data_IF_158527124144
#
_entry.id   IF_158527124144
#
_cell.length_a   1.000
_cell.length_b   1.000
_cell.length_c   1.000
_cell.angle_alpha   90.00
_cell.angle_beta   90.00
_cell.angle_gamma   90.00
#
_symmetry.space_group_name_H-M   'P 1'
#
loop_
_entity.id
_entity.type
_entity.pdbx_description
1 polymer ?
#
# COMPACT_ATOMS: atom_id res chain seq x y z
N UNK A 1 -12.85 28.61 2.53
CA UNK A 1 -13.01 27.74 3.17
C UNK A 1 -12.77 26.72 1.61
N UNK A 2 -12.23 25.88 1.60
CA UNK A 2 -11.93 24.76 0.51
C UNK A 2 -13.26 24.07 0.09
N UNK A 3 -13.89 23.29 1.04
CA UNK A 3 -14.99 22.56 0.57
C UNK A 3 -16.06 23.64 -0.52
N UNK A 4 -16.15 24.62 0.68
CA UNK A 4 -17.41 25.39 0.33
C UNK A 4 -17.00 26.06 -1.40
N UNK A 5 -15.39 26.13 -1.41
CA UNK A 5 -15.80 26.91 -2.95
C UNK A 5 -15.70 25.79 -3.99
N UNK A 6 -15.06 24.57 -3.50
CA UNK A 6 -15.59 23.71 -4.56
C UNK A 6 -16.99 23.05 -4.67
N UNK A 7 -17.65 22.81 -3.38
CA UNK A 7 -19.29 22.94 -3.47
C UNK A 7 -19.98 23.74 -4.29
N UNK A 8 -19.51 24.79 -4.17
CA UNK A 8 -20.39 25.90 -4.65
C UNK A 8 -19.72 25.90 -6.66
N UNK A 9 -18.86 25.16 -6.61
CA UNK A 9 -18.62 24.91 -7.90
C UNK A 9 -19.61 23.49 -8.65
N UNK A 10 -20.19 22.73 -7.91
CA UNK A 10 -20.61 21.84 -8.19
C UNK A 10 -19.38 20.55 -8.63
N UNK A 11 -18.50 20.83 -8.01
CA UNK A 11 -17.18 19.71 -8.53
C UNK A 11 -17.44 18.62 -7.67
N UNK A 12 -17.32 17.32 -7.78
CA UNK A 12 -17.04 16.42 -7.01
C UNK A 12 -15.71 16.41 -5.86
N UNK A 13 -15.81 16.29 -5.34
CA UNK A 13 -14.00 16.08 -3.86
C UNK A 13 -14.10 14.92 -3.64
N UNK A 14 -13.09 14.48 -3.77
CA UNK A 14 -12.44 13.32 -2.90
C UNK A 14 -11.25 13.45 -2.24
N UNK A 15 -11.43 13.26 -0.84
CA UNK A 15 -10.46 13.89 0.13
C UNK A 15 -9.58 12.51 0.55
N UNK A 16 -8.46 12.37 0.41
CA UNK A 16 -7.82 11.46 0.38
C UNK A 16 -6.46 11.66 1.53
N UNK A 17 -6.34 10.73 2.27
CA UNK A 17 -5.13 10.95 3.07
C UNK A 17 -3.52 10.71 2.84
N UNK A 18 -2.66 11.67 3.01
CA UNK A 18 -1.63 11.80 2.56
C UNK A 18 -0.73 10.43 2.77
N UNK A 19 -0.51 10.32 1.75
CA UNK A 19 0.36 8.23 1.46
C UNK A 19 2.10 8.88 2.22
N UNK A 20 2.49 8.26 3.04
CA UNK A 20 3.94 8.10 4.12
C UNK A 20 4.74 7.59 3.11
N UNK A 21 4.40 7.10 2.50
CA UNK A 21 5.48 5.64 1.76
C UNK A 21 6.53 5.03 2.47
N UNK A 22 5.72 4.45 3.54
CA UNK A 22 6.18 3.75 4.25
C UNK A 22 8.22 4.64 5.25
N UNK A 23 7.40 6.08 5.59
CA UNK A 23 8.22 7.26 5.90
C UNK A 23 9.04 8.04 5.22
N UNK A 24 8.84 7.75 3.74
CA UNK A 24 9.99 8.16 3.34
C UNK A 24 9.40 9.98 3.21
N UNK A 25 8.10 10.06 3.66
CA UNK A 25 7.17 11.14 3.89
C UNK A 25 6.99 11.41 4.61
N UNK A 26 7.52 12.81 5.45
CA UNK A 26 7.17 13.07 6.98
C UNK A 26 5.62 12.68 7.02
N UNK A 27 5.11 11.89 8.15
CA UNK A 27 3.98 11.73 8.76
C UNK A 27 3.03 13.10 9.48
N UNK A 28 2.51 13.65 8.70
CA UNK A 28 1.85 14.82 9.29
C UNK A 28 0.34 14.82 9.74
N UNK A 29 0.02 13.12 10.49
CA UNK A 29 -1.26 13.16 10.33
C UNK A 29 -1.68 13.78 12.37
N UNK A 30 -2.46 14.59 12.57
CA UNK A 30 -3.27 14.80 13.49
C UNK A 30 -3.34 13.40 14.24
N UNK A 31 -4.13 12.88 13.81
CA UNK A 31 -4.50 11.55 14.84
C UNK A 31 -4.51 10.47 13.82
N UNK A 32 -4.61 9.13 14.76
CA UNK A 32 -4.69 7.69 13.79
C UNK A 32 -5.89 7.43 14.23
N UNK A 33 -5.97 6.89 12.98
CA UNK A 33 -7.81 7.07 12.63
C UNK A 33 -8.22 5.34 12.46
N UNK A 34 -6.69 4.53 12.59
CA UNK A 34 -6.83 3.18 12.36
C UNK A 34 -7.74 2.38 12.92
N UNK A 35 -7.89 1.37 12.51
CA UNK A 35 -9.05 0.49 13.40
C UNK A 35 -8.33 -0.30 14.39
N UNK A 36 -9.17 -0.63 15.58
CA UNK A 36 -7.95 -1.39 16.35
C UNK A 36 -7.45 -2.51 16.08
N UNK A 37 -8.78 -3.04 15.93
CA UNK A 37 -8.19 -4.40 15.21
C UNK A 37 -7.39 -4.71 14.05
N UNK A 38 -6.23 -4.89 13.58
CA UNK A 38 -5.77 -5.43 12.40
C UNK A 38 -6.06 -6.07 11.63
N UNK A 39 -6.79 -6.14 10.16
CA UNK A 39 -6.79 -7.42 9.31
C UNK A 39 -5.75 -7.16 8.52
N UNK A 40 -5.80 -8.63 7.55
CA UNK A 40 -4.61 -8.58 6.69
C UNK A 40 -4.69 -7.47 5.49
N UNK A 41 -3.73 -7.01 5.13
CA UNK A 41 -3.42 -5.91 4.21
C UNK A 41 -4.31 -6.44 2.75
N UNK A 42 -4.95 -5.65 2.65
CA UNK A 42 -6.23 -5.64 1.13
C UNK A 42 -5.38 -5.57 -0.42
N UNK A 43 -4.01 -4.93 -0.07
CA UNK A 43 -3.30 -4.40 -1.22
C UNK A 43 -2.35 -5.20 -1.66
N UNK A 44 -1.90 -6.28 -0.51
CA UNK A 44 -1.41 -7.78 -0.82
C UNK A 44 -2.03 -8.59 -1.80
N UNK A 45 -3.73 -9.18 -1.28
CA UNK A 45 -4.25 -9.40 -2.22
C UNK A 45 -4.73 -9.30 -3.24
N UNK A 46 -4.85 -7.96 -3.93
CA UNK A 46 -5.69 -7.41 -4.98
C UNK A 46 -4.49 -6.77 -5.72
N UNK A 47 -3.28 -6.45 -5.69
CA UNK A 47 -2.64 -5.16 -6.37
C UNK A 47 -1.08 -5.85 -6.41
N UNK A 48 -0.76 -5.87 -7.50
CA UNK A 48 1.03 -5.60 -8.23
C UNK A 48 1.11 -4.75 -8.73
N UNK A 49 2.46 -4.25 -7.71
CA UNK A 49 2.97 -3.30 -8.51
C UNK A 49 4.53 -3.62 -8.89
N UNK A 50 4.37 -2.71 -10.42
CA UNK A 50 5.63 -2.77 -11.12
C UNK A 50 6.22 -1.18 -11.12
N UNK A 51 7.53 -1.20 -10.90
CA UNK A 51 8.21 0.02 -10.93
C UNK A 51 8.98 -0.11 -12.26
N UNK A 52 9.27 1.07 -12.98
CA UNK A 52 9.77 1.59 -13.81
C UNK A 52 11.17 1.23 -14.81
N UNK A 53 11.54 0.22 -13.45
CA UNK A 53 12.69 -0.24 -13.83
C UNK A 53 13.03 -2.16 -14.13
N UNK A 54 11.55 -2.68 -13.41
CA UNK A 54 10.56 -3.74 -14.26
C UNK A 54 10.54 -4.24 -12.73
N UNK A 55 11.43 -3.74 -11.89
CA UNK A 55 11.31 -4.82 -10.15
C UNK A 55 9.54 -4.48 -10.06
N UNK A 56 9.48 -5.86 -9.26
CA UNK A 56 8.41 -5.70 -8.47
C UNK A 56 8.31 -5.35 -7.18
N UNK A 57 7.70 -4.16 -6.99
CA UNK A 57 7.46 -4.17 -5.08
C UNK A 57 6.12 -4.88 -4.69
N UNK A 58 6.88 -5.07 -3.23
CA UNK A 58 6.14 -5.85 -2.51
C UNK A 58 4.37 -5.38 -2.02
N UNK A 59 4.47 -3.87 -2.06
CA UNK A 59 3.31 -3.28 -2.30
C UNK A 59 3.22 -2.30 -2.77
N UNK A 60 2.49 -0.89 -3.00
CA UNK A 60 2.23 0.24 -3.67
C UNK A 60 2.86 0.99 -2.54
N UNK A 61 3.65 0.68 -1.09
CA UNK A 61 4.21 1.48 -0.65
C UNK A 61 5.52 1.29 -0.84
N UNK A 62 6.67 0.19 -1.29
CA UNK A 62 7.62 -0.21 -1.50
C UNK A 62 8.00 0.33 -2.99
N UNK A 63 7.88 1.64 -2.83
CA UNK A 63 8.01 2.87 -4.55
C UNK A 63 9.78 2.12 -4.81
N UNK A 64 10.95 2.03 -3.75
CA UNK A 64 12.24 1.64 -3.98
C UNK A 64 12.69 0.35 -4.46
N UNK A 65 11.74 -0.80 -3.90
CA UNK A 65 11.24 -2.22 -4.20
C UNK A 65 12.30 -2.80 -3.53
N UNK A 66 12.75 -2.48 -2.56
CA UNK A 66 13.79 -3.13 -1.64
C UNK A 66 13.83 -4.02 -0.91
N UNK A 67 12.04 -4.96 -0.57
CA UNK A 67 11.48 -5.81 -0.05
C UNK A 67 11.03 -6.71 -0.83
N UNK A 68 10.97 -6.57 -2.05
CA UNK A 68 11.00 -7.99 -3.01
C UNK A 68 12.28 -7.91 -4.54
N UNK A 69 12.77 -8.62 -4.43
CA UNK A 69 14.15 -8.54 -5.65
C UNK A 69 13.59 -9.53 -6.69
N UNK A 70 11.88 -9.19 -7.12
CA UNK A 70 11.78 -9.59 -8.43
C UNK A 70 11.80 -8.92 -9.47
N UNK A 71 11.91 -9.57 -10.95
CA UNK A 71 12.02 -8.47 -12.11
C UNK A 71 11.03 -9.15 -12.93
N UNK A 72 10.07 -8.86 -13.69
CA UNK A 72 9.36 -8.86 -14.83
C UNK A 72 10.10 -9.48 -16.21
N UNK A 73 11.82 -9.09 -15.93
CA UNK A 73 12.48 -9.74 -17.01
C UNK A 73 13.10 -10.98 -16.84
N UNK A 74 12.93 -11.55 -15.71
CA UNK A 74 13.43 -12.61 -15.22
C UNK A 74 12.20 -13.76 -14.85
N UNK A 75 11.42 -13.07 -14.67
CA UNK A 75 10.20 -14.10 -14.37
C UNK A 75 8.96 -13.91 -14.80
N UNK A 76 7.94 -14.83 -15.33
CA UNK A 76 6.86 -14.74 -15.79
C UNK A 76 5.54 -14.10 -14.69
N UNK A 77 4.77 -13.32 -15.16
CA UNK A 77 3.68 -12.50 -14.74
C UNK A 77 2.86 -13.44 -13.32
N UNK A 78 2.73 -14.41 -13.90
CA UNK A 78 2.18 -15.79 -13.35
C UNK A 78 2.75 -16.53 -11.86
N UNK A 79 3.73 -16.23 -12.52
CA UNK A 79 4.85 -16.76 -11.12
C UNK A 79 5.07 -16.01 -9.45
N UNK A 80 5.38 -14.46 -10.49
CA UNK A 80 5.09 -13.44 -9.25
C UNK A 80 3.87 -13.15 -8.92
N UNK A 81 2.66 -13.48 -9.16
CA UNK A 81 1.51 -13.76 -8.76
C UNK A 81 1.45 -13.95 -7.83
N UNK A 82 1.48 -15.96 -8.32
CA UNK A 82 1.75 -17.29 -7.20
C UNK A 82 2.42 -16.56 -5.89
N UNK A 83 3.93 -15.89 -6.05
CA UNK A 83 4.42 -15.56 -4.69
C UNK A 83 3.83 -14.52 -3.68
N UNK A 84 3.49 -13.38 -5.25
CA UNK A 84 2.42 -12.46 -3.82
C UNK A 84 1.57 -13.21 -3.28
N UNK A 85 0.65 -14.02 -3.66
CA UNK A 85 -0.42 -14.71 -3.09
C UNK A 85 -0.10 -15.22 -1.96
N UNK A 86 0.99 -15.76 -1.72
CA UNK A 86 2.08 -16.45 -0.38
C UNK A 86 2.18 -15.36 0.46
N UNK A 87 2.86 -14.21 0.28
CA UNK A 87 3.01 -13.17 0.65
C UNK A 87 1.40 -12.62 1.68
N UNK A 88 0.85 -12.59 1.05
CA UNK A 88 -0.73 -11.88 1.59
C UNK A 88 -1.08 -13.50 2.37
N UNK A 89 -0.81 -14.62 1.86
CA UNK A 89 -1.66 -15.84 3.00
C UNK A 89 -0.39 -15.60 4.54
N UNK A 90 1.01 -15.11 4.32
CA UNK A 90 1.66 -15.02 5.25
C UNK A 90 1.49 -13.57 6.54
N UNK A 91 0.77 -13.15 5.57
CA UNK A 91 0.17 -11.70 6.40
C UNK A 91 -0.87 -11.83 6.61
N UNK A 92 -1.72 -12.51 6.27
CA UNK A 92 -2.91 -13.10 6.84
C UNK A 92 -2.47 -14.20 8.40
N UNK A 93 -1.52 -14.58 8.09
CA UNK A 93 -1.16 -15.85 9.38
C UNK A 93 -0.25 -15.04 10.64
N UNK A 94 0.49 -13.83 10.37
CA UNK A 94 1.31 -13.19 11.09
C UNK A 94 1.77 -11.87 10.65
N UNK A 95 0.19 -11.07 10.89
CA UNK A 95 -0.07 -10.04 10.28
C UNK A 95 1.06 -8.76 10.75
N UNK A 96 2.57 -9.14 11.48
CA UNK A 96 3.28 -8.08 11.56
C UNK A 96 4.16 -8.05 11.49
N UNK A 97 4.78 -9.46 10.19
CA UNK A 97 6.19 -10.11 10.14
C UNK A 97 6.54 -9.83 8.44
N UNK A 98 5.50 -9.89 7.95
CA UNK A 98 5.96 -9.76 6.73
C UNK A 98 6.85 -8.97 5.85
N UNK A 99 6.73 -7.84 6.41
CA UNK A 99 7.99 -6.72 5.93
C UNK A 99 8.03 -6.10 7.08
N UNK A 100 9.06 -5.46 7.14
CA UNK A 100 9.73 -4.57 8.32
C UNK A 100 8.55 -3.53 8.78
N UNK A 101 8.21 -2.61 7.72
CA UNK A 101 7.53 -1.58 7.74
C UNK A 101 5.94 -1.59 8.12
N UNK A 102 5.46 -3.08 7.47
CA UNK A 102 4.25 -3.57 7.49
C UNK A 102 3.64 -3.36 8.87
N UNK A 103 4.20 -3.19 10.23
CA UNK A 103 3.79 -3.00 11.85
C UNK A 103 3.27 -1.66 11.83
N UNK A 104 4.07 -0.64 11.14
CA UNK A 104 3.96 1.02 11.46
C UNK A 104 2.83 1.45 10.36
N UNK A 105 2.75 0.41 9.36
CA UNK A 105 1.84 0.99 7.97
C UNK A 105 0.46 1.17 8.51
N UNK A 106 -0.50 2.30 7.81
CA UNK A 106 -1.58 2.73 8.25
C UNK A 106 -2.49 2.27 6.88
N UNK A 107 -1.54 1.80 5.55
CA UNK A 107 -2.57 1.61 4.28
C UNK A 107 -3.44 0.64 4.45
N UNK A 108 -3.25 -0.73 5.42
CA UNK A 108 -3.89 -1.75 5.24
C UNK A 108 -5.20 -1.77 5.82
N UNK A 109 -5.85 -0.71 5.78
CA UNK A 109 -7.27 -0.35 6.07
C UNK A 109 -8.03 0.56 5.12
N UNK A 110 -7.21 1.29 4.45
CA UNK A 110 -7.35 2.22 3.25
C UNK A 110 -7.64 1.56 2.05
N UNK A 111 -9.03 2.19 1.38
CA UNK A 111 -9.12 1.72 -0.11
C UNK A 111 -9.05 2.75 -0.81
N UNK A 112 -7.61 3.25 -1.06
CA UNK A 112 -7.23 4.18 -1.83
C UNK A 112 -7.36 3.61 -3.27
N UNK A 113 -7.75 4.02 -4.09
CA UNK A 113 -8.04 3.86 -5.39
C UNK A 113 -6.43 3.81 -6.44
#
# INVERSE_FOLDING_TARGET
DYYNYWEDKKVPIILQKQNVYQGIIKDRRYSDLSPLKRTPCWHLQRDMYILANGTVGFCKQDINGQYQAISISENNLTEIWQNKKENFLNNYKNILHTAPDCKSCDEWYTFNF
#
